data_IF_638599301098
#
_entry.id   IF_638599301098
#
_cell.length_a   1.000
_cell.length_b   1.000
_cell.length_c   1.000
_cell.angle_alpha   90.00
_cell.angle_beta   90.00
_cell.angle_gamma   90.00
#
_symmetry.space_group_name_H-M   'P 1'
#
loop_
_entity.id
_entity.type
_entity.pdbx_description
1 polymer ?
#
# COMPACT_ATOMS: atom_id res chain seq x y z
N UNK A 1 -10.51 -9.41 4.68
CA UNK A 1 -9.73 -10.66 4.77
C UNK A 1 -8.61 -11.09 3.44
N UNK A 2 -8.12 -12.05 3.76
CA UNK A 2 -6.44 -11.93 2.61
C UNK A 2 -7.36 -12.36 1.04
N UNK A 3 -7.85 -12.39 0.92
CA UNK A 3 -9.12 -12.27 -0.23
C UNK A 3 -8.75 -11.22 -1.15
N UNK A 4 -9.32 -10.26 -0.43
CA UNK A 4 -9.73 -9.20 -1.17
C UNK A 4 -8.03 -8.54 -1.21
N UNK A 5 -7.00 -8.68 -0.64
CA UNK A 5 -5.64 -8.36 -1.01
C UNK A 5 -5.33 -8.50 -1.94
N UNK A 6 -5.55 -9.63 -3.20
CA UNK A 6 -5.16 -10.20 -3.95
C UNK A 6 -5.69 -9.02 -5.43
N UNK A 7 -6.52 -8.67 -5.21
CA UNK A 7 -7.44 -8.35 -6.48
C UNK A 7 -6.96 -7.26 -7.09
N UNK A 8 -5.63 -6.94 -6.46
CA UNK A 8 -5.33 -5.24 -7.04
C UNK A 8 -4.11 -6.03 -8.44
N UNK A 9 -3.86 -7.60 -8.42
CA UNK A 9 -2.78 -8.11 -9.36
C UNK A 9 -3.48 -8.03 -11.09
N UNK A 10 -4.93 -8.17 -11.32
CA UNK A 10 -4.75 -7.97 -12.49
C UNK A 10 -4.72 -6.66 -13.62
N UNK A 11 -5.05 -5.79 -12.87
CA UNK A 11 -4.46 -4.54 -13.58
C UNK A 11 -2.93 -4.33 -13.81
N UNK A 12 -1.99 -5.05 -12.88
CA UNK A 12 -0.64 -4.86 -13.52
C UNK A 12 0.02 -5.80 -14.41
N UNK A 13 -1.07 -6.42 -14.63
CA UNK A 13 -0.15 -7.84 -15.84
C UNK A 13 -0.54 -7.15 -17.08
N UNK A 14 -1.14 -5.86 -17.09
CA UNK A 14 -1.10 -5.29 -18.60
C UNK A 14 -0.27 -4.69 -19.30
N UNK A 15 0.82 -4.42 -18.18
CA UNK A 15 1.98 -3.45 -18.16
C UNK A 15 3.28 -4.33 -18.72
N UNK A 16 4.23 -3.96 -19.15
CA UNK A 16 5.22 -4.33 -19.97
C UNK A 16 6.69 -4.41 -18.79
N UNK A 17 6.19 -3.68 -17.39
CA UNK A 17 6.93 -3.93 -16.87
C UNK A 17 6.97 -4.56 -15.90
N UNK A 18 8.52 -5.34 -14.83
CA UNK A 18 8.62 -6.49 -14.37
C UNK A 18 7.65 -5.99 -13.04
N UNK A 19 6.91 -7.22 -12.50
CA UNK A 19 6.01 -7.17 -11.63
C UNK A 19 6.70 -7.55 -10.35
N UNK A 20 6.31 -7.25 -9.20
CA UNK A 20 6.75 -7.46 -7.86
C UNK A 20 5.78 -7.20 -6.87
N UNK A 21 5.53 -8.55 -6.37
CA UNK A 21 4.42 -8.21 -5.14
C UNK A 21 5.15 -8.46 -3.87
N UNK A 22 5.25 -8.14 -2.87
CA UNK A 22 5.75 -7.80 -1.19
C UNK A 22 4.13 -8.08 -0.59
N UNK A 23 4.23 -8.86 0.05
CA UNK A 23 3.32 -9.23 0.75
C UNK A 23 3.75 -9.56 2.50
N UNK A 24 3.21 -7.79 3.08
CA UNK A 24 3.27 -7.61 4.56
C UNK A 24 4.53 -7.86 4.97
N UNK A 25 5.69 -6.62 4.17
CA UNK A 25 6.71 -7.26 4.48
C UNK A 25 7.50 -6.58 5.53
N UNK A 26 6.54 -5.27 6.15
CA UNK A 26 6.90 -4.57 7.53
C UNK A 26 6.95 -5.33 8.67
N UNK A 27 6.04 -6.78 8.95
CA UNK A 27 5.24 -6.88 9.61
C UNK A 27 6.01 -7.32 11.27
N UNK A 28 7.12 -8.07 10.86
CA UNK A 28 8.15 -8.05 11.67
C UNK A 28 9.30 -7.23 11.82
N UNK A 29 9.12 -5.85 11.50
CA UNK A 29 10.22 -4.84 11.52
C UNK A 29 9.38 -3.91 12.79
N UNK A 30 10.92 -2.61 13.45
CA UNK A 30 9.95 -1.76 14.30
C UNK A 30 10.18 -0.83 12.52
N UNK A 31 9.90 0.74 13.43
CA UNK A 31 9.47 1.95 12.72
C UNK A 31 10.77 2.08 12.20
N UNK A 32 12.07 2.08 12.57
CA UNK A 32 13.34 2.69 11.81
C UNK A 32 13.64 1.73 10.95
N UNK A 33 13.41 0.42 11.14
CA UNK A 33 14.24 -0.94 10.20
C UNK A 33 13.24 -0.20 9.14
N UNK A 34 11.86 -0.51 9.31
CA UNK A 34 10.94 -0.52 8.16
C UNK A 34 11.23 0.99 7.51
N UNK A 35 11.38 2.27 7.89
CA UNK A 35 11.83 3.43 6.78
C UNK A 35 12.76 3.13 6.20
N UNK A 36 14.23 2.71 6.86
CA UNK A 36 15.35 1.99 5.79
C UNK A 36 15.12 1.23 5.15
N UNK A 37 13.79 0.32 4.84
CA UNK A 37 13.78 -0.68 3.93
C UNK A 37 13.03 -0.19 3.00
N UNK A 38 11.66 0.89 3.32
CA UNK A 38 11.04 1.50 2.09
C UNK A 38 11.76 2.32 1.09
N UNK A 39 13.06 3.02 1.81
CA UNK A 39 13.78 3.73 0.85
C UNK A 39 14.17 3.07 0.06
N UNK A 40 14.97 1.93 0.12
CA UNK A 40 15.67 1.54 -0.44
C UNK A 40 14.70 0.23 -1.77
N UNK A 41 13.76 0.02 -0.76
CA UNK A 41 12.35 -0.12 -2.04
C UNK A 41 12.23 0.92 -2.94
N UNK A 42 11.97 1.84 -2.89
CA UNK A 42 11.52 3.35 -3.71
C UNK A 42 12.27 3.18 -4.96
N UNK A 43 13.82 3.06 -3.97
CA UNK A 43 15.14 3.15 -5.16
C UNK A 43 15.24 2.09 -6.35
N UNK A 44 14.77 0.99 -5.76
CA UNK A 44 14.75 -0.56 -6.69
C UNK A 44 13.72 -0.48 -7.69
N UNK A 45 12.71 0.08 -7.06
CA UNK A 45 11.21 0.21 -7.73
C UNK A 45 11.03 0.64 -8.84
N UNK A 46 11.94 1.85 -9.07
CA UNK A 46 12.02 2.82 -10.00
C UNK A 46 11.39 2.52 -11.32
N UNK A 47 11.81 1.62 -12.31
CA UNK A 47 11.16 0.49 -13.23
C UNK A 47 10.68 -0.69 -13.58
N UNK A 48 10.14 -0.59 -12.15
CA UNK A 48 9.15 -1.87 -11.54
C UNK A 48 7.81 -1.23 -11.14
N UNK A 49 6.57 -2.28 -11.53
CA UNK A 49 5.35 -2.36 -10.93
C UNK A 49 5.89 -2.90 -9.29
N UNK A 50 5.34 -2.47 -7.92
CA UNK A 50 5.30 -2.88 -7.43
C UNK A 50 4.05 -2.77 -6.65
N UNK A 51 3.36 -4.30 -6.08
CA UNK A 51 2.56 -3.95 -5.40
C UNK A 51 2.76 -4.38 -4.18
N UNK A 52 2.46 -3.33 -3.14
CA UNK A 52 3.03 -3.62 -1.67
C UNK A 52 1.20 -3.76 -0.71
N UNK A 53 1.40 -5.21 -0.16
CA UNK A 53 0.20 -5.41 0.71
C UNK A 53 0.69 -5.20 2.09
N UNK A 54 0.15 -4.37 2.53
CA UNK A 54 0.53 -4.03 4.23
C UNK A 54 -0.86 -3.45 5.09
N UNK A 55 -0.76 -4.03 6.87
CA UNK A 55 -1.93 -2.95 6.99
C UNK A 55 -0.95 -2.10 8.00
N UNK A 56 0.13 -1.80 7.23
CA UNK A 56 0.65 -0.33 8.21
C UNK A 56 0.92 0.29 7.16
N UNK A 57 0.28 1.56 7.47
CA UNK A 57 -0.33 2.54 6.35
C UNK A 57 1.34 3.83 6.50
N UNK A 58 1.96 3.83 7.39
CA UNK A 58 3.13 5.14 7.52
C UNK A 58 3.86 5.33 6.01
N UNK A 59 4.19 4.53 5.39
CA UNK A 59 4.51 4.96 3.96
C UNK A 59 3.80 5.37 2.82
N UNK A 60 2.00 4.78 3.19
CA UNK A 60 1.08 4.97 1.48
C UNK A 60 1.07 6.82 1.38
N UNK A 61 1.21 7.77 2.13
CA UNK A 61 1.78 8.67 1.39
C UNK A 61 2.27 9.09 0.34
N UNK A 62 3.29 8.51 0.26
CA UNK A 62 4.16 8.27 -0.93
C UNK A 62 3.81 7.45 -2.28
N UNK A 63 2.55 6.57 -1.72
CA UNK A 63 2.52 5.62 -2.76
C UNK A 63 2.34 6.18 -3.90
N UNK A 64 1.85 5.88 -5.23
CA UNK A 64 1.53 6.53 -6.85
C UNK A 64 0.05 6.33 -6.32
N UNK A 65 -0.53 5.32 -6.20
CA UNK A 65 -1.94 4.56 -5.95
C UNK A 65 -1.88 3.86 -4.87
N UNK A 66 -3.35 3.86 -3.98
CA UNK A 66 -3.46 3.09 -2.96
C UNK A 66 -5.04 2.29 -3.14
N UNK A 67 -4.63 1.11 -3.08
CA UNK A 67 -6.25 -0.14 -3.09
C UNK A 67 -6.45 -0.59 -1.70
N UNK A 68 -7.92 0.24 -1.48
CA UNK A 68 -7.85 -0.27 -0.25
C UNK A 68 -9.36 -0.90 0.11
N UNK A 69 -9.44 -2.08 0.77
CA UNK A 69 -10.99 -3.08 -0.05
C UNK A 69 -11.07 -3.14 1.60
N UNK A 70 -12.60 -3.04 1.88
CA UNK A 70 -13.60 -3.14 2.74
C UNK A 70 -15.04 -3.65 2.53
N UNK A 71 -15.21 -4.55 3.30
CA UNK A 71 -16.82 -5.16 3.22
C UNK A 71 -16.86 -5.60 1.87
N UNK A 72 -16.00 -6.22 0.95
CA UNK A 72 -16.26 -6.00 -0.24
C UNK A 72 -16.79 -5.17 -1.05
N UNK A 73 -16.16 -4.37 -0.71
CA UNK A 73 -16.24 -2.69 -2.07
C UNK A 73 -14.50 -2.50 -2.09
N UNK A 74 -14.42 -2.33 -3.22
CA UNK A 74 -12.77 -1.61 -3.56
C UNK A 74 -12.63 -0.27 -3.81
N UNK A 75 -11.74 0.16 -3.28
CA UNK A 75 -11.82 2.05 -3.38
C UNK A 75 -10.23 1.77 -3.78
N UNK A 76 -9.58 2.89 -5.05
CA UNK A 76 -8.73 2.83 -6.00
C UNK A 76 -8.56 4.67 -5.91
N UNK A 77 -7.18 5.33 -5.48
CA UNK A 77 -6.87 6.18 -5.36
C UNK A 77 -5.81 7.09 -4.70
N UNK A 78 -5.41 7.67 -4.98
CA UNK A 78 -4.22 8.41 -4.30
C UNK A 78 -4.68 8.60 -2.38
N UNK A 79 -3.42 8.29 -1.56
CA UNK A 79 -3.60 8.71 -0.20
C UNK A 79 -4.43 9.58 -0.07
N UNK A 80 -4.38 10.97 -0.55
CA UNK A 80 -5.43 12.46 -0.38
C UNK A 80 -6.16 11.81 -0.62
N UNK A 81 -6.59 11.19 -1.58
CA UNK A 81 -8.41 10.84 -2.45
C UNK A 81 -8.90 9.74 -1.07
N UNK A 82 -7.80 8.92 -0.66
CA UNK A 82 -8.96 8.27 -0.12
C UNK A 82 -9.20 8.75 1.44
N UNK A 83 -8.80 9.81 2.21
CA UNK A 83 -8.29 10.25 3.31
C UNK A 83 -9.20 10.95 3.13
N UNK A 84 -10.07 11.63 1.88
CA UNK A 84 -11.14 12.51 2.25
C UNK A 84 -12.55 12.16 1.85
N UNK A 85 -12.32 10.23 1.19
CA UNK A 85 -13.24 10.02 0.61
C UNK A 85 -14.13 8.94 1.52
N UNK A 86 -13.35 8.09 1.94
CA UNK A 86 -13.16 6.86 3.06
C UNK A 86 -12.87 7.11 4.52
N UNK A 87 -13.64 7.08 5.22
CA UNK A 87 -13.59 7.42 6.63
C UNK A 87 -12.72 6.49 7.60
N UNK A 88 -13.10 5.06 6.72
CA UNK A 88 -12.26 4.34 7.64
C UNK A 88 -10.97 3.89 7.13
N UNK A 89 -10.66 4.36 5.80
CA UNK A 89 -9.12 4.68 5.71
C UNK A 89 -8.57 5.97 6.33
N UNK A 90 -9.06 6.71 6.93
CA UNK A 90 -8.46 7.77 7.15
C UNK A 90 -8.56 7.87 9.21
N UNK A 91 -9.37 6.72 9.35
CA UNK A 91 -9.29 6.28 10.72
C UNK A 91 -8.23 5.64 10.93
N UNK A 92 -7.89 4.55 10.12
CA UNK A 92 -6.85 4.11 10.49
C UNK A 92 -5.47 4.33 10.34
N UNK A 93 -5.39 5.50 9.42
CA UNK A 93 -4.04 6.14 9.16
C UNK A 93 -3.58 6.35 10.06
N UNK A 94 -4.68 7.66 10.78
CA UNK A 94 -4.35 8.94 11.77
C UNK A 94 -4.50 7.85 13.19
N UNK A 95 -5.22 6.49 13.31
CA UNK A 95 -4.51 5.68 14.36
C UNK A 95 -3.28 4.77 14.20
N UNK A 96 -3.27 4.72 13.15
CA UNK A 96 -1.63 4.30 13.53
C UNK A 96 -0.49 5.08 12.99
N UNK A 97 -1.02 6.54 13.10
CA UNK A 97 0.36 7.58 13.13
C UNK A 97 0.43 8.85 14.39
N UNK A 98 -0.77 8.20 14.88
CA UNK A 98 -1.11 9.19 16.58
C UNK A 98 -1.75 10.60 15.98
N UNK A 99 -2.25 10.78 14.69
CA UNK A 99 -2.82 12.26 14.65
C UNK A 99 -3.58 12.26 13.74
#
# INVERSE_FOLDING_TARGET
>A
GGQAQRLALARTLAHPRPLMILDDPFSALDRKTEDAVFANLQAYAKDKVVFLISHRLYHFPQMQQVIFMEDGKTTVGTHDELMASVPTYRWLYESQTGG
#
